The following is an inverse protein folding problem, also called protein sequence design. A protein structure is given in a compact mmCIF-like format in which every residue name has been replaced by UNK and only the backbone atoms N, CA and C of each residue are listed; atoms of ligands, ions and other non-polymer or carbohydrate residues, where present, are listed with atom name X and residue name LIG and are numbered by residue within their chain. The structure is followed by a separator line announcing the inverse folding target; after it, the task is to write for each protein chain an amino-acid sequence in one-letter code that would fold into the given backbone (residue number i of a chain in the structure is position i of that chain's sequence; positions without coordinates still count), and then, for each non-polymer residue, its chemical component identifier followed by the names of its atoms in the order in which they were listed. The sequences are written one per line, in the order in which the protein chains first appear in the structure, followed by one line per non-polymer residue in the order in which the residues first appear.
data_IF_720548577526
#
_entry.id   IF_720548577526
#
_cell.length_a   1.000
_cell.length_b   1.000
_cell.length_c   1.000
_cell.angle_alpha   90.00
_cell.angle_beta   90.00
_cell.angle_gamma   90.00
#
_symmetry.space_group_name_H-M   'P 1'
#
loop_
_entity.id
_entity.type
_entity.pdbx_description
1 polymer ?
#
# COMPACT_ATOMS: atom_id res chain seq x y z
N UNK A 1 37.26 28.69 -30.90
CA UNK A 1 36.99 27.75 -30.34
C UNK A 1 37.66 26.51 -31.01
N UNK A 2 38.20 26.27 -29.68
CA UNK A 2 38.97 24.79 -30.36
C UNK A 2 38.45 23.55 -30.76
N UNK A 3 39.41 22.70 -31.46
CA UNK A 3 38.69 21.69 -32.30
C UNK A 3 37.66 20.76 -31.06
N UNK A 4 38.52 20.37 -30.01
CA UNK A 4 38.35 19.23 -28.79
C UNK A 4 36.85 19.80 -28.18
N UNK A 5 36.58 21.88 -27.80
CA UNK A 5 35.41 21.92 -27.51
C UNK A 5 34.32 21.99 -28.41
N UNK A 6 34.87 21.85 -29.95
CA UNK A 6 33.32 21.82 -30.73
C UNK A 6 32.54 20.02 -30.65
N UNK A 7 33.80 19.48 -30.47
CA UNK A 7 33.62 17.69 -30.65
C UNK A 7 32.93 17.58 -29.38
N UNK A 8 33.61 17.87 -27.91
CA UNK A 8 32.37 17.97 -26.88
C UNK A 8 30.85 18.57 -26.96
N UNK A 9 30.75 19.66 -27.06
CA UNK A 9 29.81 20.45 -27.52
C UNK A 9 28.09 18.99 -28.83
N UNK A 10 29.36 18.17 -29.81
CA UNK A 10 28.53 17.59 -30.47
C UNK A 10 28.18 16.16 -30.01
N UNK A 11 28.95 15.76 -28.95
CA UNK A 11 28.71 14.57 -28.18
C UNK A 11 28.01 14.93 -27.17
N UNK A 12 27.61 16.11 -26.32
CA UNK A 12 26.68 16.19 -25.13
C UNK A 12 25.17 15.99 -25.95
N UNK A 13 25.17 17.21 -27.62
CA UNK A 13 23.93 17.16 -28.20
C UNK A 13 23.21 15.81 -28.50
N UNK A 14 24.10 14.84 -29.04
CA UNK A 14 24.30 13.27 -29.86
C UNK A 14 23.48 12.96 -28.55
N UNK A 15 23.89 12.56 -26.93
CA UNK A 15 23.67 12.03 -26.18
C UNK A 15 22.66 12.74 -25.50
N UNK A 16 22.20 13.50 -24.97
CA UNK A 16 20.94 14.47 -24.79
C UNK A 16 19.62 14.12 -25.64
N UNK A 17 20.41 13.87 -26.76
CA UNK A 17 19.23 13.21 -27.97
C UNK A 17 19.02 11.79 -27.64
N UNK A 18 19.84 10.96 -27.57
CA UNK A 18 19.89 9.65 -27.05
C UNK A 18 18.75 9.54 -26.09
N UNK A 19 18.87 10.24 -25.16
CA UNK A 19 18.39 10.10 -23.84
C UNK A 19 17.03 10.47 -24.23
N UNK A 20 16.90 12.13 -24.67
CA UNK A 20 15.21 12.36 -24.62
C UNK A 20 14.65 11.66 -25.28
N UNK A 21 14.91 10.75 -26.92
CA UNK A 21 14.13 10.09 -27.44
C UNK A 21 13.70 8.50 -26.46
N UNK A 22 15.10 8.18 -25.92
CA UNK A 22 14.86 7.11 -24.88
C UNK A 22 13.45 7.02 -23.82
N UNK A 23 13.14 8.77 -23.73
CA UNK A 23 12.45 8.79 -22.24
C UNK A 23 10.80 8.83 -23.29
N UNK A 24 10.67 8.92 -24.63
CA UNK A 24 9.94 8.80 -25.33
C UNK A 24 9.42 7.34 -25.62
N UNK A 25 10.24 7.13 -25.76
CA UNK A 25 10.15 5.02 -26.31
C UNK A 25 10.05 4.35 -25.18
N UNK A 26 10.26 4.84 -23.60
CA UNK A 26 9.97 4.30 -22.11
C UNK A 26 8.74 5.31 -22.10
N UNK A 27 8.17 6.42 -22.60
CA UNK A 27 6.88 6.21 -21.96
C UNK A 27 5.73 5.56 -22.79
N UNK A 28 6.22 5.66 -24.15
CA UNK A 28 5.36 4.74 -25.08
C UNK A 28 5.39 3.31 -25.03
N UNK A 29 6.39 2.86 -24.51
CA UNK A 29 6.28 1.57 -24.00
C UNK A 29 5.05 1.20 -22.70
N UNK A 30 5.13 1.61 -21.70
CA UNK A 30 4.49 1.56 -20.71
C UNK A 30 2.68 2.15 -20.84
N UNK A 31 2.72 3.00 -21.86
CA UNK A 31 1.55 3.07 -22.14
C UNK A 31 0.63 2.54 -23.28
N UNK A 32 1.15 1.68 -24.22
CA UNK A 32 1.26 0.77 -25.30
C UNK A 32 1.72 -0.70 -25.08
N UNK A 33 1.89 -1.03 -24.19
CA UNK A 33 2.40 -1.97 -23.56
C UNK A 33 3.36 -2.57 -25.02
N UNK A 34 4.21 -1.85 -25.31
CA UNK A 34 5.57 -2.38 -26.34
C UNK A 34 6.54 -3.07 -25.76
N UNK A 35 6.99 -4.08 -25.81
CA UNK A 35 8.30 -4.61 -25.74
C UNK A 35 9.27 -4.11 -26.64
N UNK A 36 8.86 -4.23 -27.60
CA UNK A 36 9.90 -3.20 -29.36
C UNK A 36 10.20 -1.79 -28.49
N UNK A 37 9.49 -1.31 -28.30
CA UNK A 37 9.77 0.00 -27.65
C UNK A 37 10.96 -0.28 -26.76
N UNK A 38 9.99 -0.76 -25.86
CA UNK A 38 10.99 -1.22 -24.28
C UNK A 38 12.69 -1.12 -24.76
N UNK A 39 12.42 -2.55 -25.43
CA UNK A 39 14.54 -2.61 -25.95
C UNK A 39 14.72 -2.00 -26.52
N UNK A 40 14.07 -1.04 -27.06
CA UNK A 40 14.89 0.37 -28.12
C UNK A 40 15.38 0.83 -27.20
N UNK A 41 14.32 1.53 -25.93
CA UNK A 41 15.05 2.54 -25.20
C UNK A 41 16.09 2.11 -24.27
N UNK A 42 16.17 0.84 -23.59
CA UNK A 42 17.45 0.19 -23.33
C UNK A 42 18.60 0.02 -24.14
N UNK A 43 18.61 -0.23 -25.19
CA UNK A 43 19.36 -0.15 -26.61
C UNK A 43 19.97 1.26 -26.42
N UNK A 44 19.43 2.04 -26.43
CA UNK A 44 19.45 3.41 -26.38
C UNK A 44 20.47 4.02 -25.31
N UNK A 45 19.91 3.41 -24.19
CA UNK A 45 20.67 4.30 -23.18
C UNK A 45 20.83 2.95 -22.10
N UNK A 46 21.54 2.34 -22.13
CA UNK A 46 22.01 0.75 -21.41
C UNK A 46 22.30 1.37 -20.02
N UNK A 47 22.45 2.68 -19.68
CA UNK A 47 22.64 2.95 -17.73
C UNK A 47 21.42 3.46 -17.30
N UNK A 48 20.55 3.63 -18.35
CA UNK A 48 19.31 4.53 -17.24
C UNK A 48 18.50 3.43 -17.24
N UNK A 49 18.15 3.68 -15.24
CA UNK A 49 17.68 2.49 -14.65
C UNK A 49 15.86 2.88 -14.87
N UNK A 50 15.82 3.96 -15.77
CA UNK A 50 13.78 3.90 -15.86
C UNK A 50 13.83 3.23 -17.28
N UNK A 51 15.02 3.08 -18.12
CA UNK A 51 14.52 2.49 -19.32
C UNK A 51 14.26 0.74 -18.80
N UNK A 52 15.06 0.62 -18.21
CA UNK A 52 15.47 -1.26 -17.54
C UNK A 52 14.12 -1.74 -16.79
N UNK A 53 13.44 -0.58 -15.88
CA UNK A 53 12.14 -0.54 -15.05
C UNK A 53 10.91 -0.24 -16.08
N UNK A 54 10.97 0.01 -17.44
CA UNK A 54 9.93 0.35 -18.18
C UNK A 54 9.80 -1.18 -18.56
N UNK A 55 10.95 -1.66 -19.25
CA UNK A 55 11.34 -2.81 -19.63
C UNK A 55 10.33 -4.17 -18.68
N UNK A 56 10.99 -4.31 -17.61
CA UNK A 56 10.74 -4.59 -16.30
C UNK A 56 9.15 -5.13 -16.62
N UNK A 57 8.38 -3.45 -16.68
CA UNK A 57 6.91 -3.86 -16.44
C UNK A 57 6.51 -4.14 -17.36
N UNK A 58 6.61 -4.02 -18.74
CA UNK A 58 6.11 -4.42 -19.88
C UNK A 58 6.18 -5.98 -19.82
N UNK A 59 7.08 -6.54 -19.79
CA UNK A 59 7.82 -8.04 -19.71
C UNK A 59 6.77 -8.77 -18.69
N UNK A 60 6.66 -8.07 -17.02
CA UNK A 60 5.50 -8.77 -16.28
C UNK A 60 4.03 -8.69 -17.19
N UNK A 61 3.90 -7.49 -17.53
CA UNK A 61 2.52 -7.34 -18.37
C UNK A 61 2.19 -8.62 -19.20
N UNK A 62 3.46 -9.05 -20.10
CA UNK A 62 3.36 -10.15 -20.92
C UNK A 62 3.20 -11.29 -20.29
N UNK A 63 4.01 -11.72 -18.77
CA UNK A 63 3.63 -12.98 -17.96
C UNK A 63 4.79 -13.13 -18.73
N UNK A 64 6.40 -12.73 -18.75
CA UNK A 64 7.51 -12.76 -18.49
C UNK A 64 8.22 -12.30 -17.54
N UNK A 65 7.74 -12.84 -16.10
CA UNK A 65 7.87 -12.06 -15.02
C UNK A 65 9.48 -12.32 -14.38
N UNK A 66 10.00 -13.52 -14.82
CA UNK A 66 11.28 -13.63 -14.93
C UNK A 66 12.47 -13.15 -15.71
N UNK A 67 11.90 -12.24 -16.72
CA UNK A 67 12.91 -11.42 -17.52
C UNK A 67 12.85 -10.27 -17.16
N UNK A 68 11.61 -10.08 -16.37
CA UNK A 68 11.04 -8.81 -16.14
C UNK A 68 12.40 -8.38 -14.24
N UNK A 69 12.50 -9.50 -13.79
CA UNK A 69 13.41 -9.25 -12.37
C UNK A 69 14.36 -9.33 -12.83
N UNK A 70 15.40 -10.26 -13.86
CA UNK A 70 16.27 -9.98 -14.52
C UNK A 70 17.15 -8.07 -14.47
N UNK A 71 15.70 -7.38 -15.44
CA UNK A 71 15.80 -6.23 -15.65
C UNK A 71 15.78 -5.28 -14.47
N UNK A 72 14.68 -5.87 -13.05
CA UNK A 72 14.78 -4.76 -11.98
C UNK A 72 15.94 -4.92 -11.22
N UNK A 73 16.73 -5.94 -11.16
CA UNK A 73 18.16 -6.64 -10.54
C UNK A 73 19.44 -5.34 -11.30
N UNK A 74 19.45 -5.57 -12.43
CA UNK A 74 19.93 -3.77 -13.31
C UNK A 74 19.98 -2.70 -12.50
N UNK A 75 18.33 -2.11 -12.43
CA UNK A 75 17.36 -1.32 -12.02
C UNK A 75 18.54 -1.15 -10.59
N UNK A 76 18.20 -1.84 -9.23
CA UNK A 76 19.28 -1.92 -8.35
C UNK A 76 20.21 -2.14 -8.13
N UNK A 77 20.75 -2.30 -8.82
CA UNK A 77 22.41 -2.59 -9.53
C UNK A 77 22.73 -0.61 -10.06
N UNK A 78 22.04 -0.53 -10.66
CA UNK A 78 22.46 1.52 -11.42
C UNK A 78 21.73 1.91 -10.13
N UNK A 79 21.02 2.33 -9.23
CA UNK A 79 20.47 2.77 -8.34
C UNK A 79 20.05 2.16 -7.01
N UNK A 80 21.26 1.65 -6.18
CA UNK A 80 21.03 0.61 -5.17
C UNK A 80 20.71 1.48 -3.56
N UNK A 81 20.13 2.29 -3.72
CA UNK A 81 19.64 3.46 -3.11
C UNK A 81 17.81 3.71 -3.07
N UNK A 82 17.52 3.37 -4.30
CA UNK A 82 15.91 3.59 -5.00
C UNK A 82 15.34 2.60 -4.31
N UNK A 83 14.54 3.08 -2.86
CA UNK A 83 13.20 1.83 -2.23
C UNK A 83 12.32 1.72 -3.07
N UNK A 84 11.90 2.39 -3.94
CA UNK A 84 10.89 2.17 -5.23
C UNK A 84 11.24 0.56 -5.74
N UNK A 85 12.35 0.97 -6.35
CA UNK A 85 13.12 -0.38 -7.37
C UNK A 85 12.93 -1.51 -6.33
N UNK A 86 13.44 -1.42 -5.14
CA UNK A 86 13.70 -2.49 -4.35
C UNK A 86 12.21 -2.93 -3.98
N UNK A 87 11.38 -2.22 -3.78
CA UNK A 87 10.05 -2.41 -3.25
C UNK A 87 9.01 -3.45 -4.75
N UNK A 88 9.56 -2.59 -6.18
CA UNK A 88 9.24 -3.56 -7.30
C UNK A 88 9.61 -4.52 -7.71
N UNK A 89 11.06 -4.95 -7.12
CA UNK A 89 11.68 -6.50 -7.24
C UNK A 89 11.00 -7.25 -6.48
N UNK A 90 10.82 -6.79 -5.20
CA UNK A 90 9.55 -7.92 -3.98
C UNK A 90 8.37 -8.28 -4.33
N UNK A 91 7.74 -7.13 -5.39
CA UNK A 91 6.76 -7.70 -5.97
C UNK A 91 6.68 -8.70 -6.70
N UNK A 92 7.69 -8.27 -7.59
CA UNK A 92 7.78 -9.41 -8.97
C UNK A 92 8.34 -10.87 -8.24
N UNK A 93 9.26 -10.79 -7.24
CA UNK A 93 9.49 -12.03 -6.73
C UNK A 93 8.61 -12.87 -5.73
N UNK A 94 7.56 -11.85 -5.36
CA UNK A 94 6.72 -12.36 -4.47
C UNK A 94 5.38 -12.53 -5.18
N UNK A 95 5.16 -12.41 -6.50
CA UNK A 95 4.16 -12.90 -7.40
C UNK A 95 4.34 -14.36 -8.62
N UNK A 96 6.12 -14.91 -7.72
CA UNK A 96 6.16 -15.79 -8.41
C UNK A 96 6.67 -16.69 -7.15
N UNK A 97 5.84 -16.51 -6.24
CA UNK A 97 6.15 -17.33 -4.72
C UNK A 97 7.26 -17.86 -4.47
N UNK A 98 8.58 -16.49 -4.53
CA UNK A 98 9.87 -16.51 -3.98
C UNK A 98 9.96 -15.96 -2.73
N UNK A 99 9.44 -16.18 -1.73
CA UNK A 99 9.20 -15.36 -0.71
C UNK A 99 10.14 -15.06 -0.31
N UNK A 100 11.72 -15.74 0.19
CA UNK A 100 12.53 -15.29 1.13
C UNK A 100 13.11 -14.27 0.11
N UNK A 101 13.78 -14.56 -1.71
CA UNK A 101 13.73 -13.51 -2.52
C UNK A 101 13.15 -12.28 -2.08
N UNK A 102 11.66 -12.26 -1.73
CA UNK A 102 11.25 -11.02 -2.13
C UNK A 102 11.13 -10.15 -0.49
N UNK A 103 11.66 -11.02 0.42
CA UNK A 103 12.10 -10.71 1.35
C UNK A 103 12.74 -10.12 1.61
N UNK A 104 14.09 -10.37 0.98
CA UNK A 104 15.33 -9.73 0.70
C UNK A 104 15.26 -8.50 0.23
N UNK A 105 14.75 -8.45 -0.77
CA UNK A 105 14.21 -6.92 -1.64
C UNK A 105 13.05 -5.99 -0.28
N UNK A 106 12.42 -6.50 0.21
CA UNK A 106 11.50 -5.67 0.55
C UNK A 106 12.51 -5.12 1.95
N UNK A 107 13.09 -5.68 2.58
CA UNK A 107 14.00 -5.62 3.27
C UNK A 107 15.12 -4.34 3.03
N UNK A 108 15.64 -4.13 1.87
CA UNK A 108 16.04 -3.48 1.53
C UNK A 108 15.48 -2.10 1.08
N UNK A 109 14.27 -2.23 0.54
CA UNK A 109 13.30 -0.96 0.27
C UNK A 109 13.32 -0.49 1.87
N UNK A 110 12.77 -1.14 2.76
CA UNK A 110 12.33 -0.54 4.03
C UNK A 110 13.50 0.15 4.59
N UNK A 111 14.67 -0.37 4.11
CA UNK A 111 16.47 0.12 5.02
C UNK A 111 16.45 1.15 4.50
N UNK A 112 16.26 1.57 3.29
CA UNK A 112 16.56 3.26 2.55
C UNK A 112 14.91 4.10 2.88
N UNK A 113 13.41 3.30 3.10
CA UNK A 113 12.43 4.13 3.27
C UNK A 113 11.62 3.81 4.38
N UNK A 114 12.49 3.33 5.72
CA UNK A 114 11.90 3.09 6.76
C UNK A 114 10.27 3.25 7.25
N UNK A 115 9.71 4.57 6.81
CA UNK A 115 8.30 5.51 7.05
C UNK A 115 7.74 5.67 5.97
N UNK A 116 7.97 5.06 5.27
CA UNK A 116 7.00 4.83 4.27
C UNK A 116 6.07 3.61 4.09
N UNK A 117 4.45 4.12 4.36
CA UNK A 117 3.75 3.10 4.90
C UNK A 117 3.83 1.99 3.84
N UNK A 118 3.45 2.11 2.42
CA UNK A 118 3.28 0.94 1.35
C UNK A 118 4.43 -0.09 1.65
N UNK A 119 5.48 0.00 1.89
CA UNK A 119 6.77 -0.90 1.89
C UNK A 119 6.79 -1.75 3.14
N UNK A 120 6.40 -1.02 4.10
CA UNK A 120 6.43 -1.64 5.51
C UNK A 120 4.94 -2.64 4.89
N UNK A 121 3.81 -2.28 4.56
CA UNK A 121 2.52 -3.01 4.60
C UNK A 121 3.07 -3.76 3.45
N UNK A 122 3.76 -4.17 2.31
CA UNK A 122 3.87 -5.04 1.50
C UNK A 122 4.54 -5.86 2.08
N UNK A 123 5.83 -5.64 2.93
CA UNK A 123 6.55 -6.62 3.85
C UNK A 123 5.90 -7.37 5.40
N UNK A 124 4.58 -6.73 5.65
CA UNK A 124 4.00 -7.01 6.54
C UNK A 124 2.77 -8.41 6.31
N UNK A 125 2.78 -8.21 4.76
CA UNK A 125 1.61 -8.92 3.99
C UNK A 125 2.54 -10.28 3.37
N UNK A 126 3.90 -10.38 3.05
CA UNK A 126 4.49 -11.38 2.99
C UNK A 126 5.11 -11.89 3.97
N UNK A 127 5.29 -11.38 5.29
CA UNK A 127 5.74 -12.16 6.86
C UNK A 127 4.41 -12.63 7.09
N UNK A 128 3.05 -12.37 6.91
CA UNK A 128 1.72 -12.85 7.11
C UNK A 128 1.70 -14.41 6.47
N UNK A 129 1.45 -13.78 5.41
CA UNK A 129 1.56 -15.48 4.36
C UNK A 129 2.55 -16.89 4.70
N UNK A 130 3.58 -16.05 5.34
CA UNK A 130 4.88 -16.86 5.83
C UNK A 130 4.96 -17.80 7.29
N UNK A 131 3.48 -17.64 7.71
CA UNK A 131 3.34 -17.72 8.94
C UNK A 131 4.44 -16.80 9.92
N UNK A 132 4.47 -15.73 10.05
CA UNK A 132 5.30 -14.92 10.66
C UNK A 132 4.21 -13.47 11.71
N UNK A 133 3.30 -13.88 12.20
CA UNK A 133 2.36 -13.27 12.41
C UNK A 133 2.40 -11.88 13.12
N UNK A 134 3.69 -12.17 14.45
CA UNK A 134 3.65 -11.25 15.09
C UNK A 134 4.42 -10.17 14.61
N UNK A 135 5.46 -10.43 13.68
CA UNK A 135 6.43 -9.64 13.08
C UNK A 135 5.27 -8.68 11.61
N UNK A 136 4.55 -9.64 11.71
CA UNK A 136 3.65 -9.15 9.76
C UNK A 136 2.71 -8.16 10.88
N UNK A 137 1.53 -8.57 11.77
CA UNK A 137 1.02 -7.12 12.54
C UNK A 137 1.81 -5.72 13.44
N UNK A 138 3.12 -6.45 13.37
CA UNK A 138 4.39 -5.08 14.18
C UNK A 138 4.08 -4.12 12.63
N UNK A 139 4.56 -4.86 11.71
CA UNK A 139 4.66 -3.91 10.25
C UNK A 139 3.40 -3.12 9.81
N UNK A 140 2.59 -4.17 9.65
CA UNK A 140 1.41 -3.83 9.33
C UNK A 140 0.90 -2.18 10.12
N UNK A 141 1.08 -2.60 11.44
CA UNK A 141 0.61 -1.22 12.66
C UNK A 141 1.47 0.04 12.34
N UNK A 142 2.85 -0.34 11.85
CA UNK A 142 3.45 0.88 11.56
C UNK A 142 3.25 1.17 10.43
N UNK A 143 2.76 1.10 9.32
CA UNK A 143 2.22 1.06 8.08
C UNK A 143 0.88 2.10 8.48
N UNK A 144 -0.27 1.07 9.31
CA UNK A 144 -1.34 2.19 9.77
C UNK A 144 -1.27 3.31 10.48
N UNK A 145 -0.12 3.55 11.32
CA UNK A 145 0.15 4.45 11.70
C UNK A 145 0.40 5.74 10.52
N UNK A 146 1.18 5.23 9.82
CA UNK A 146 1.85 6.22 8.62
C UNK A 146 0.92 6.61 8.12
N UNK A 147 -0.16 5.59 7.34
CA UNK A 147 -1.21 5.73 6.08
C UNK A 147 -2.16 5.30 6.73
N UNK A 148 -2.90 6.18 7.94
CA UNK A 148 -4.66 6.02 7.90
C UNK A 148 -5.22 5.48 7.08
N UNK A 149 -5.29 5.36 5.88
CA UNK A 149 -6.21 4.49 4.95
C UNK A 149 -6.50 3.07 5.16
N UNK A 150 -5.27 2.64 5.62
CA UNK A 150 -4.74 1.25 5.82
C UNK A 150 -5.10 0.50 6.69
N UNK A 151 -5.80 1.66 7.62
CA UNK A 151 -6.46 0.74 9.08
C UNK A 151 -7.36 -0.17 8.76
N UNK A 152 -8.44 0.39 7.98
CA UNK A 152 -9.60 -0.90 7.63
C UNK A 152 -9.03 -1.86 7.41
N UNK A 153 -8.27 -2.11 6.23
CA UNK A 153 -7.58 -3.47 5.74
C UNK A 153 -6.90 -4.17 6.93
N UNK A 154 -6.29 -3.09 7.50
CA UNK A 154 -5.50 -3.99 8.83
C UNK A 154 -6.21 -4.90 9.69
N UNK A 155 -7.71 -3.84 10.44
CA UNK A 155 -8.76 -4.60 10.99
C UNK A 155 -9.18 -5.26 10.58
N UNK A 156 -9.63 -5.82 9.22
CA UNK A 156 -10.08 -6.40 8.12
C UNK A 156 -9.19 -7.70 8.52
N UNK A 157 -8.14 -7.83 8.23
CA UNK A 157 -7.03 -9.05 7.86
C UNK A 157 -6.71 -9.45 9.68
N UNK A 158 -6.90 -8.38 10.67
CA UNK A 158 -7.08 -8.89 12.02
C UNK A 158 -8.54 -9.77 12.41
N UNK A 159 -9.54 -9.43 12.16
CA UNK A 159 -10.81 -10.03 12.30
C UNK A 159 -10.87 -11.62 11.13
N UNK A 160 -9.91 -11.65 10.24
CA UNK A 160 -9.59 -12.97 9.54
C UNK A 160 -8.78 -13.85 10.48
N UNK A 161 -7.64 -13.49 10.73
CA UNK A 161 -7.05 -13.79 11.15
C UNK A 161 -7.12 -14.39 12.45
N UNK A 162 -8.14 -13.52 13.72
CA UNK A 162 -8.34 -13.84 14.66
C UNK A 162 -9.68 -14.82 14.30
N UNK A 163 -10.17 -15.71 13.32
CA UNK A 163 -11.74 -15.87 13.05
C UNK A 163 -12.79 -15.33 13.67
N UNK A 164 -12.32 -13.82 13.64
CA UNK A 164 -13.85 -13.26 14.11
C UNK A 164 -13.70 -13.21 15.95
N UNK A 165 -12.86 -13.80 16.60
CA UNK A 165 -12.50 -13.28 17.91
C UNK A 165 -12.08 -11.53 18.14
N UNK A 166 -12.77 -10.97 18.65
CA UNK A 166 -12.67 -9.65 18.78
C UNK A 166 -11.55 -9.26 20.19
N UNK A 167 -11.73 -9.81 20.79
CA UNK A 167 -10.56 -9.65 21.95
C UNK A 167 -9.29 -10.03 20.95
N UNK A 168 -8.96 -10.90 20.23
CA UNK A 168 -7.68 -11.02 19.94
C UNK A 168 -7.64 -10.34 18.27
N UNK A 169 -8.85 -9.93 18.33
CA UNK A 169 -8.36 -8.66 17.08
C UNK A 169 -7.96 -7.54 17.37
N UNK A 170 -8.37 -6.75 18.92
CA UNK A 170 -8.22 -5.78 19.14
C UNK A 170 -6.45 -5.77 19.86
N UNK A 171 -5.80 -7.21 20.24
CA UNK A 171 -5.45 -7.21 20.57
C UNK A 171 -3.90 -7.04 19.16
N UNK A 172 -4.17 -7.90 18.36
CA UNK A 172 -3.27 -7.74 16.85
C UNK A 172 -3.04 -6.20 16.16
N UNK A 173 -4.78 -5.74 16.46
CA UNK A 173 -4.21 -4.08 15.90
C UNK A 173 -3.72 -3.04 16.98
N UNK A 174 -4.25 -3.66 18.00
CA UNK A 174 -3.74 -2.81 19.46
C UNK A 174 -4.12 -1.35 19.62
N UNK A 175 -5.56 -1.18 19.53
CA UNK A 175 -6.16 -0.13 19.39
C UNK A 175 -6.10 0.97 20.93
N UNK A 176 -5.68 1.52 20.68
CA UNK A 176 -5.26 2.90 21.86
C UNK A 176 -5.91 3.96 22.24
N UNK A 177 -6.65 4.62 20.89
CA UNK A 177 -7.27 5.64 20.58
C UNK A 177 -8.39 5.50 20.26
N UNK A 178 -9.24 7.12 20.28
CA UNK A 178 -10.65 6.94 19.78
C UNK A 178 -10.63 6.74 18.03
N UNK A 179 -9.72 7.21 16.91
CA UNK A 179 -9.34 6.97 15.97
C UNK A 179 -9.29 5.20 15.47
N UNK A 180 -8.85 4.80 16.31
CA UNK A 180 -8.55 3.21 15.64
C UNK A 180 -10.08 2.44 16.50
N UNK A 181 -10.24 3.02 17.28
CA UNK A 181 -11.46 2.36 17.86
C UNK A 181 -12.85 2.26 16.80
N UNK A 182 -13.05 3.57 16.55
CA UNK A 182 -13.98 4.19 15.16
C UNK A 182 -14.17 3.53 14.43
N UNK A 183 -12.57 3.25 13.64
CA UNK A 183 -12.37 2.37 12.37
C UNK A 183 -12.82 0.91 12.50
N UNK A 184 -12.45 0.45 13.97
CA UNK A 184 -12.77 -1.36 14.21
C UNK A 184 -14.50 -0.85 14.36
N UNK A 185 -15.37 -0.32 14.79
CA UNK A 185 -16.67 -0.28 14.85
C UNK A 185 -16.92 0.09 13.07
N UNK A 186 -16.76 0.68 13.01
CA UNK A 186 -17.21 0.53 10.70
C UNK A 186 -16.70 -0.45 10.37
N UNK A 187 -15.79 -1.26 10.45
CA UNK A 187 -15.59 -2.43 10.18
C UNK A 187 -16.41 -3.33 10.74
N UNK A 188 -16.58 -3.41 11.58
CA UNK A 188 -17.49 -4.32 12.39
C UNK A 188 -19.00 -4.33 11.49
N UNK A 189 -19.71 -2.65 11.38
CA UNK A 189 -20.52 -2.23 11.06
C UNK A 189 -21.18 -2.58 9.48
N UNK A 190 -20.15 -2.64 8.49
CA UNK A 190 -20.21 -2.93 7.62
C UNK A 190 -20.21 -4.66 7.32
N UNK A 191 -19.74 -5.62 8.40
CA UNK A 191 -19.81 -6.95 8.53
C UNK A 191 -21.17 -7.15 8.56
N UNK A 192 -22.29 -6.20 9.20
CA UNK A 192 -23.32 -6.67 9.97
C UNK A 192 -23.06 -7.47 11.36
N UNK A 193 -21.89 -7.05 12.48
CA UNK A 193 -21.43 -6.89 13.49
C UNK A 193 -22.06 -5.98 14.21
N UNK A 194 -23.70 -5.77 14.46
CA UNK A 194 -24.33 -4.70 14.94
C UNK A 194 -24.30 -4.38 16.88
N UNK A 195 -24.02 -5.27 17.07
CA UNK A 195 -24.16 -5.49 18.45
C UNK A 195 -22.42 -5.33 18.88
N UNK A 196 -21.61 -5.89 18.16
CA UNK A 196 -20.08 -5.29 18.61
C UNK A 196 -19.65 -3.81 17.93
N UNK A 197 -20.83 -3.55 16.85
CA UNK A 197 -20.66 -2.19 17.17
C UNK A 197 -21.01 -1.38 17.68
N UNK A 198 -22.09 -1.61 18.23
CA UNK A 198 -22.51 -0.19 19.40
C UNK A 198 -21.92 -0.40 20.99
N UNK A 199 -21.13 -1.59 21.32
CA UNK A 199 -19.94 -2.05 22.60
C UNK A 199 -18.94 -1.01 21.80
N UNK A 200 -18.43 -1.54 20.46
CA UNK A 200 -17.09 -0.54 20.33
C UNK A 200 -17.31 0.98 20.39
N UNK A 201 -18.49 1.73 19.84
CA UNK A 201 -18.77 2.76 20.19
C UNK A 201 -19.06 3.18 21.71
N UNK A 202 -19.73 2.50 22.67
CA UNK A 202 -19.89 2.88 24.36
C UNK A 202 -18.22 2.95 24.41
N UNK A 203 -17.33 2.37 23.84
CA UNK A 203 -16.04 2.85 24.57
C UNK A 203 -14.99 4.10 24.13
N UNK A 204 -15.80 4.87 23.42
CA UNK A 204 -14.87 5.53 22.87
C UNK A 204 -15.08 6.78 24.12
N UNK A 205 -13.70 7.75 24.20
CA UNK A 205 -13.83 8.41 25.14
C UNK A 205 -14.81 9.94 24.38
N UNK A 206 -14.57 10.34 23.11
CA UNK A 206 -15.42 11.28 22.57
C UNK A 206 -16.64 10.66 21.91
N UNK A 207 -17.63 11.51 22.06
CA UNK A 207 -19.00 11.50 21.26
C UNK A 207 -18.52 11.78 19.75
N UNK A 208 -19.39 10.80 18.68
CA UNK A 208 -19.07 10.72 17.33
C UNK A 208 -19.84 11.60 16.38
N UNK A 209 -19.69 12.48 15.38
CA UNK A 209 -20.40 13.57 15.00
C UNK A 209 -21.46 12.87 14.16
N UNK A 210 -22.40 14.19 14.35
CA UNK A 210 -23.88 13.27 13.78
C UNK A 210 -23.50 13.22 12.80
N UNK A 211 -22.61 13.23 11.26
CA UNK A 211 -22.30 12.82 9.86
C UNK A 211 -21.99 11.56 10.41
N UNK A 212 -20.61 11.25 11.08
CA UNK A 212 -20.47 9.73 11.07
C UNK A 212 -21.48 8.81 11.90
N UNK A 213 -22.21 9.64 12.90
CA UNK A 213 -23.62 8.23 13.31
C UNK A 213 -24.27 8.13 12.15
N UNK A 214 -24.73 8.66 11.45
CA UNK A 214 -25.43 8.55 9.87
C UNK A 214 -24.77 7.39 9.10
N UNK A 215 -23.44 7.94 8.97
CA UNK A 215 -23.03 6.73 8.14
C UNK A 215 -22.92 5.49 8.91
N UNK A 216 -22.66 5.34 9.83
CA UNK A 216 -22.66 4.14 10.87
C UNK A 216 -24.19 3.55 10.51
N UNK A 217 -25.05 4.21 10.75
CA UNK A 217 -26.50 3.59 10.57
C UNK A 217 -26.84 3.25 9.28
N UNK A 218 -26.50 3.98 7.88
CA UNK A 218 -26.19 3.71 6.96
C UNK A 218 -25.90 2.27 6.05
N UNK A 219 -24.67 2.03 7.04
CA UNK A 219 -23.83 0.94 7.09
C UNK A 219 -24.74 -0.14 7.88
N UNK A 220 -25.33 -0.26 8.71
CA UNK A 220 -26.24 -1.00 9.58
C UNK A 220 -27.04 -1.23 8.71
N UNK A 221 -28.18 -0.32 8.29
CA UNK A 221 -28.94 -1.07 7.40
C UNK A 221 -28.70 -1.63 5.97
N UNK A 222 -27.85 -1.56 5.74
CA UNK A 222 -27.13 -2.27 4.62
C UNK A 222 -26.80 -3.13 5.11
N UNK A 223 -26.63 -3.58 5.80
CA UNK A 223 -25.78 -5.08 6.40
C UNK A 223 -26.95 -5.81 7.23
N UNK A 224 -28.26 -5.19 7.19
CA UNK A 224 -29.05 -5.74 7.86
C UNK A 224 -29.57 -5.95 9.43
N UNK A 225 -28.69 -5.14 10.16
CA UNK A 225 -28.39 -5.08 11.20
C UNK A 225 -29.53 -3.41 12.07
N UNK A 226 -30.47 -3.57 11.47
CA UNK A 226 -31.90 -3.05 11.55
C UNK A 226 -31.81 -3.05 13.00
N UNK A 227 -31.87 -3.47 14.31
CA UNK A 227 -31.95 -3.18 15.48
C UNK A 227 -30.81 -2.00 16.12
N UNK A 228 -29.83 -2.77 15.73
CA UNK A 228 -28.39 -1.56 15.95
C UNK A 228 -28.91 -0.01 15.43
N UNK A 229 -29.00 -0.40 14.17
CA UNK A 229 -29.04 0.87 13.27
C UNK A 229 -30.34 1.92 13.95
N UNK A 230 -31.57 1.14 14.41
CA UNK A 230 -32.58 1.91 15.23
C UNK A 230 -32.17 2.42 16.62
N UNK A 231 -31.58 1.68 17.35
CA UNK A 231 -30.22 1.96 18.67
C UNK A 231 -29.35 3.09 18.25
N UNK A 232 -28.44 3.12 17.33
CA UNK A 232 -27.59 4.31 17.41
C UNK A 232 -28.41 5.63 16.54
N UNK A 233 -29.45 4.98 16.13
CA UNK A 233 -30.53 6.52 15.73
C UNK A 233 -31.45 6.81 17.18
N UNK A 234 -31.53 6.95 17.71
CA UNK A 234 -32.22 7.19 18.97
C UNK A 234 -31.52 8.18 19.73
N UNK A 235 -30.02 7.00 20.03
CA UNK A 235 -29.21 8.08 21.19
C UNK A 235 -28.84 9.48 20.52
N UNK A 236 -29.04 9.79 19.18
CA UNK A 236 -29.05 10.86 19.18
C UNK A 236 -30.39 11.98 19.15
N UNK A 237 -31.69 11.33 18.98
CA UNK A 237 -32.66 11.94 18.66
C UNK A 237 -33.49 12.35 20.54
N UNK A 238 -32.64 11.69 21.49
CA UNK A 238 -32.93 11.80 22.89
C UNK A 238 -32.01 13.39 22.88
N UNK A 239 -33.30 14.39 23.14
CA UNK A 239 -32.61 16.07 23.55
C UNK A 239 -31.92 15.55 24.76
N UNK A 240 -30.69 16.65 25.26
CA UNK A 240 -29.99 16.58 26.20
C UNK A 240 -31.20 17.34 27.19
N UNK A 241 -32.04 16.74 28.05
CA UNK A 241 -32.74 17.76 29.27
C UNK A 241 -31.87 18.22 29.94
N UNK A 242 -31.60 19.40 29.41
CA UNK A 242 -30.31 20.00 30.67
C UNK A 242 -31.26 20.83 31.28
N UNK A 243 -31.54 20.07 32.89
CA UNK A 243 -32.33 20.04 34.04
C UNK A 243 -31.75 21.19 34.42
N UNK A 244 -31.72 22.34 34.17
CA UNK A 244 -31.69 23.55 34.99
C UNK A 244 -32.41 24.05 35.82
N UNK A 245 -32.58 23.38 37.56
CA UNK A 245 -32.99 24.16 38.32
C UNK A 245 -32.40 24.49 39.27
#
# INVERSE_FOLDING_TARGET
MSVLGIAICLMSIVSAGKYGFSRLLTKYALTSNSLAAANQAVALTPADAEAHRARAIVLDRLRLTNQGIEELETVVSLRPRDDSSWLTLGNFRDSLDDSEAALGAYNQAVRFAPFYAHTNWARGNLKLRMGRYDEAFSEMRLAATKNPNLLPNFIDLALGVSRGDLVLAEQLVQISDDRSRLAFARTLAAKGRGDETIKQLQLLKTPISRETQLELVRQLIVAKAYREAYELWNESSSPSISSTY
#
